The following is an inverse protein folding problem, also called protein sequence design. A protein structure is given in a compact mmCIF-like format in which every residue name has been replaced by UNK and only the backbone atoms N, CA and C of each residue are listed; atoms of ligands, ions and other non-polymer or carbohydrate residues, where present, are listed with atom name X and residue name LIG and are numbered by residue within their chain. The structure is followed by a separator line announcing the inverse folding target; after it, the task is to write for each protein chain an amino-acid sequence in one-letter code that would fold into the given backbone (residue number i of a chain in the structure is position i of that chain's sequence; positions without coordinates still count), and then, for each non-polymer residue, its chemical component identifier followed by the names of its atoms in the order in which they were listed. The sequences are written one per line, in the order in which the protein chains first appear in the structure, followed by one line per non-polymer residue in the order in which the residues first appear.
data_IF_632858176323
#
_entry.id   IF_632858176323
#
_cell.length_a   1.000
_cell.length_b   1.000
_cell.length_c   1.000
_cell.angle_alpha   90.00
_cell.angle_beta   90.00
_cell.angle_gamma   90.00
#
_symmetry.space_group_name_H-M   'P 1'
#
loop_
_entity.id
_entity.type
_entity.pdbx_description
1 polymer ?
#
# COMPACT_ATOMS: atom_id res chain seq x y z
N UNK A 1 -61.76 -55.55 20.57
CA UNK A 1 -60.58 -56.04 19.66
C UNK A 1 -60.01 -55.12 18.54
N UNK A 2 -58.63 -54.69 19.13
CA UNK A 2 -57.64 -54.20 18.04
C UNK A 2 -57.71 -53.75 17.02
N UNK A 3 -57.30 -53.14 16.22
CA UNK A 3 -56.19 -52.21 16.33
C UNK A 3 -55.75 -51.50 15.32
N UNK A 4 -54.99 -50.10 14.94
CA UNK A 4 -54.30 -50.00 13.32
C UNK A 4 -55.46 -49.23 12.82
N UNK A 5 -55.20 -47.63 12.47
CA UNK A 5 -54.41 -46.89 11.76
C UNK A 5 -54.47 -47.10 10.30
N UNK A 6 -54.80 -45.51 9.83
CA UNK A 6 -54.25 -44.68 9.27
C UNK A 6 -54.68 -43.04 8.73
N UNK A 7 -54.38 -41.97 9.32
CA UNK A 7 -54.38 -40.63 8.89
C UNK A 7 -54.00 -40.38 7.12
N UNK A 8 -54.59 -39.42 6.67
CA UNK A 8 -53.55 -38.25 6.46
C UNK A 8 -54.24 -36.91 6.77
N UNK A 9 -53.00 -36.43 8.09
CA UNK A 9 -53.51 -34.65 8.11
C UNK A 9 -52.87 -34.21 6.72
N UNK A 10 -54.34 -33.16 6.44
CA UNK A 10 -53.74 -32.69 5.15
C UNK A 10 -53.11 -31.02 5.87
N UNK A 11 -51.49 -30.67 5.65
CA UNK A 11 -51.62 -29.74 6.27
C UNK A 11 -51.42 -28.41 4.49
N UNK A 12 -52.76 -27.56 4.84
CA UNK A 12 -52.39 -26.68 4.04
C UNK A 12 -51.41 -25.80 3.96
N UNK A 13 -49.99 -25.56 3.41
CA UNK A 13 -49.47 -24.23 3.01
C UNK A 13 -49.98 -23.38 2.34
N UNK A 14 -50.91 -22.18 3.07
CA UNK A 14 -51.01 -20.85 2.22
C UNK A 14 -49.79 -20.33 2.14
N UNK A 15 -49.25 -20.53 0.96
CA UNK A 15 -47.98 -20.09 0.46
C UNK A 15 -48.73 -18.50 -0.12
N UNK A 16 -47.68 -17.17 0.76
CA UNK A 16 -48.17 -15.95 0.80
C UNK A 16 -47.16 -15.51 -0.91
N UNK A 17 -47.94 -14.91 -2.09
CA UNK A 17 -47.25 -15.19 -2.97
C UNK A 17 -47.01 -13.60 -2.99
N UNK A 18 -45.57 -13.12 -2.67
CA UNK A 18 -44.80 -12.12 -3.00
C UNK A 18 -43.71 -12.41 -3.79
N UNK A 19 -43.53 -11.77 -5.25
CA UNK A 19 -43.19 -11.74 -6.77
C UNK A 19 -41.51 -11.62 -5.89
N UNK A 20 -40.09 -12.57 -6.21
CA UNK A 20 -39.15 -12.66 -5.63
C UNK A 20 -38.34 -11.47 -6.69
N UNK A 21 -38.02 -10.63 -6.49
CA UNK A 21 -36.93 -9.68 -7.03
C UNK A 21 -36.13 -10.61 -7.53
N UNK A 22 -36.33 -10.23 -9.07
CA UNK A 22 -35.46 -10.76 -10.25
C UNK A 22 -34.50 -10.03 -10.18
N UNK A 23 -33.26 -11.40 -10.06
CA UNK A 23 -32.28 -10.83 -9.72
C UNK A 23 -31.18 -10.11 -11.08
N UNK A 24 -31.08 -8.88 -10.90
CA UNK A 24 -30.47 -8.37 -12.26
C UNK A 24 -29.97 -9.52 -13.23
N UNK A 25 -30.33 -9.71 -14.53
CA UNK A 25 -30.39 -10.17 -15.63
C UNK A 25 -28.58 -10.08 -16.65
N UNK A 26 -27.65 -9.23 -15.93
CA UNK A 26 -26.61 -8.82 -16.00
C UNK A 26 -25.32 -9.25 -15.38
N UNK A 27 -25.25 -10.07 -14.33
CA UNK A 27 -24.18 -10.49 -13.66
C UNK A 27 -24.13 -11.88 -14.47
N UNK A 28 -22.05 -11.75 -14.60
CA UNK A 28 -21.74 -12.87 -15.25
C UNK A 28 -22.26 -14.11 -13.94
N UNK A 29 -22.30 -15.22 -14.47
CA UNK A 29 -22.37 -16.18 -13.56
C UNK A 29 -21.09 -16.24 -12.36
N UNK A 30 -21.82 -15.99 -11.63
CA UNK A 30 -20.95 -16.07 -10.40
C UNK A 30 -19.93 -17.34 -10.44
N UNK A 31 -18.76 -17.18 -11.13
CA UNK A 31 -17.94 -18.45 -10.96
C UNK A 31 -17.71 -18.72 -9.75
N UNK A 32 -17.77 -19.87 -9.24
CA UNK A 32 -17.26 -20.50 -7.93
C UNK A 32 -15.52 -20.32 -7.81
N UNK A 33 -15.43 -19.70 -6.69
CA UNK A 33 -13.92 -19.60 -6.71
C UNK A 33 -13.06 -20.91 -6.76
N UNK A 34 -12.19 -20.38 -7.73
CA UNK A 34 -10.66 -21.35 -7.85
C UNK A 34 -10.22 -21.61 -6.47
N UNK A 35 -9.94 -23.11 -6.66
CA UNK A 35 -9.28 -23.54 -4.83
C UNK A 35 -7.91 -23.10 -4.97
N UNK A 36 -7.36 -22.00 -5.52
CA UNK A 36 -6.41 -21.18 -5.41
C UNK A 36 -7.02 -19.88 -4.77
N UNK A 37 -7.84 -19.68 -5.46
CA UNK A 37 -8.64 -17.94 -5.02
C UNK A 37 -9.51 -18.49 -3.15
N UNK A 38 -9.33 -19.26 -3.15
CA UNK A 38 -10.05 -19.84 -1.98
C UNK A 38 -9.23 -19.77 -0.79
N UNK A 39 -8.20 -20.47 -1.19
CA UNK A 39 -6.95 -21.00 -0.35
C UNK A 39 -6.70 -19.11 -0.05
N UNK A 40 -6.75 -18.37 -0.84
CA UNK A 40 -5.88 -16.75 -0.77
C UNK A 40 -6.77 -16.24 0.17
N UNK A 41 -8.53 -16.30 0.05
CA UNK A 41 -9.43 -15.54 0.66
C UNK A 41 -8.90 -16.21 2.28
N UNK A 42 -8.56 -17.78 2.59
CA UNK A 42 -8.42 -17.98 3.45
C UNK A 42 -7.45 -17.25 4.24
N UNK A 43 -6.53 -17.28 3.81
CA UNK A 43 -5.16 -16.38 3.92
C UNK A 43 -5.16 -15.23 4.55
N UNK A 44 -6.11 -14.57 3.72
CA UNK A 44 -6.33 -12.88 3.97
C UNK A 44 -7.77 -12.72 5.50
N UNK A 45 -8.29 -13.47 5.42
CA UNK A 45 -9.20 -13.74 6.59
C UNK A 45 -8.34 -14.25 8.01
N UNK A 46 -7.57 -14.86 7.62
CA UNK A 46 -6.46 -15.23 8.58
C UNK A 46 -5.42 -13.40 9.16
N UNK A 47 -5.17 -12.68 8.47
CA UNK A 47 -4.42 -11.73 8.42
C UNK A 47 -5.40 -10.58 9.62
N UNK A 48 -4.18 -9.90 10.35
CA UNK A 48 -4.94 -8.85 11.61
C UNK A 48 -5.10 -7.81 10.67
N UNK A 49 -6.32 -6.67 11.11
CA UNK A 49 -7.15 -5.84 9.92
C UNK A 49 -5.91 -5.11 9.71
N UNK A 50 -5.41 -4.55 10.33
CA UNK A 50 -4.27 -3.38 10.30
C UNK A 50 -3.09 -3.88 9.21
N UNK A 51 -2.98 -5.40 8.42
CA UNK A 51 -2.43 -5.77 7.93
C UNK A 51 -2.85 -5.97 6.68
N UNK A 52 -4.89 -5.94 6.66
CA UNK A 52 -5.88 -6.19 5.94
C UNK A 52 -6.00 -4.58 5.38
N UNK A 53 -5.87 -3.36 6.28
CA UNK A 53 -5.59 -1.61 5.51
C UNK A 53 -4.91 -1.10 4.72
N UNK A 54 -3.47 -2.17 5.15
CA UNK A 54 -1.95 -1.48 4.35
C UNK A 54 -1.99 -2.09 3.00
N UNK A 55 -2.71 -3.54 3.25
CA UNK A 55 -2.95 -3.79 1.77
C UNK A 55 -3.49 -3.52 0.81
N UNK A 56 -4.67 -2.73 1.12
CA UNK A 56 -5.76 -1.98 0.90
C UNK A 56 -5.37 -0.32 -0.20
N UNK A 57 -4.59 0.17 0.91
CA UNK A 57 -3.99 1.10 0.26
C UNK A 57 -2.80 1.47 -0.54
N UNK A 58 -2.19 0.22 -0.62
CA UNK A 58 -1.24 -0.41 -1.28
C UNK A 58 -1.93 -0.65 -2.67
N UNK A 59 -3.07 -1.18 -2.73
CA UNK A 59 -3.94 -1.78 -3.83
C UNK A 59 -4.43 -0.84 -4.68
N UNK A 60 -4.79 -0.10 -4.06
CA UNK A 60 -5.40 1.28 -4.26
C UNK A 60 -4.45 2.54 -4.88
N UNK A 61 -2.86 2.46 -4.21
CA UNK A 61 -1.83 3.23 -4.68
C UNK A 61 -1.35 2.50 -6.12
N UNK A 62 -1.38 1.56 -6.38
CA UNK A 62 -0.77 1.06 -7.34
C UNK A 62 -2.00 0.83 -8.74
N UNK A 63 -3.17 1.05 -8.31
CA UNK A 63 -4.80 0.92 -9.41
C UNK A 63 -4.32 2.72 -9.81
N UNK A 64 -4.32 3.67 -8.98
CA UNK A 64 -4.08 4.94 -9.28
C UNK A 64 -2.53 5.52 -10.05
N UNK A 65 -1.91 4.52 -10.37
CA UNK A 65 -0.36 4.74 -11.07
C UNK A 65 -1.08 4.85 -12.28
N UNK A 66 -0.09 5.80 -13.35
CA UNK A 66 -0.66 5.62 -14.48
C UNK A 66 0.42 4.49 -14.83
N UNK A 67 0.07 4.16 -16.25
CA UNK A 67 -0.18 2.99 -16.95
C UNK A 67 1.55 2.19 -17.36
N UNK A 68 2.31 3.70 -17.47
CA UNK A 68 3.68 3.67 -17.61
C UNK A 68 4.39 3.51 -16.00
N UNK A 69 4.00 3.82 -15.37
CA UNK A 69 4.35 3.71 -13.62
C UNK A 69 4.11 2.81 -13.02
N UNK A 70 2.83 1.83 -13.57
CA UNK A 70 2.78 0.48 -13.17
C UNK A 70 3.52 -0.54 -14.09
N UNK A 71 4.00 -0.48 -15.02
CA UNK A 71 4.82 -0.91 -15.69
C UNK A 71 6.50 -1.34 -15.21
N UNK A 72 7.14 0.39 -14.99
CA UNK A 72 7.91 0.58 -14.36
C UNK A 72 8.40 -0.28 -12.78
N UNK A 73 7.01 -0.11 -11.95
CA UNK A 73 7.04 -0.80 -10.66
C UNK A 73 7.19 -2.23 -11.01
N UNK A 74 6.18 -2.76 -11.84
CA UNK A 74 6.29 -4.34 -12.05
C UNK A 74 7.75 -4.54 -12.57
N UNK A 75 8.69 -3.90 -13.43
CA UNK A 75 10.40 -4.14 -13.36
C UNK A 75 10.61 -3.95 -12.47
N UNK A 76 10.86 -3.51 -11.37
CA UNK A 76 11.36 -3.20 -10.20
C UNK A 76 11.01 -4.35 -9.04
N UNK A 77 9.27 -4.88 -9.25
CA UNK A 77 9.31 -5.62 -8.69
C UNK A 77 9.85 -7.17 -8.67
N UNK A 78 9.66 -7.03 -10.15
CA UNK A 78 10.75 -8.67 -10.75
C UNK A 78 12.14 -8.43 -10.59
N UNK A 79 12.66 -7.30 -10.60
CA UNK A 79 13.99 -7.21 -9.86
C UNK A 79 14.51 -7.53 -8.90
N UNK A 80 13.36 -7.53 -8.15
CA UNK A 80 13.00 -7.53 -6.92
C UNK A 80 13.09 -8.86 -6.10
N UNK A 81 12.40 -9.54 -7.01
CA UNK A 81 12.00 -11.41 -6.77
C UNK A 81 12.72 -11.85 -7.24
N UNK A 82 13.79 -11.80 -8.33
CA UNK A 82 14.56 -12.65 -8.77
C UNK A 82 16.02 -12.20 -8.60
N UNK A 83 15.79 -10.91 -7.36
CA UNK A 83 17.58 -10.88 -6.57
C UNK A 83 17.63 -12.09 -5.35
N UNK A 84 19.12 -12.23 -5.01
CA UNK A 84 19.50 -13.27 -4.13
C UNK A 84 18.58 -12.53 -2.47
N UNK A 85 18.51 -13.56 -1.77
CA UNK A 85 17.86 -13.08 -0.19
C UNK A 85 18.69 -11.85 0.44
N UNK A 86 19.81 -11.56 0.18
CA UNK A 86 21.02 -10.61 1.08
C UNK A 86 20.55 -9.27 -0.47
N UNK A 87 20.36 -9.04 -1.52
CA UNK A 87 19.80 -8.53 -1.96
C UNK A 87 18.42 -7.57 -1.67
N UNK A 88 17.96 -8.83 -1.89
CA UNK A 88 16.28 -8.15 -1.53
C UNK A 88 16.28 -7.75 0.12
N UNK A 89 17.17 -8.26 1.12
CA UNK A 89 16.65 -7.49 2.20
C UNK A 89 17.61 -6.49 2.22
N UNK A 90 18.58 -5.87 1.29
CA UNK A 90 19.26 -4.76 1.56
C UNK A 90 18.03 -3.37 0.61
N UNK A 91 17.75 -4.24 -0.30
CA UNK A 91 16.96 -3.40 -1.39
C UNK A 91 15.20 -2.86 -0.20
N UNK A 92 14.57 -3.40 0.43
CA UNK A 92 13.87 -3.64 1.70
C UNK A 92 14.26 -2.71 2.96
N UNK A 93 15.44 -2.92 3.28
CA UNK A 93 15.98 -1.80 4.02
C UNK A 93 16.51 -0.46 3.49
N UNK A 94 16.96 0.04 2.03
CA UNK A 94 16.73 1.35 1.76
C UNK A 94 15.81 1.71 1.74
N UNK A 95 14.63 0.75 1.25
CA UNK A 95 13.30 1.03 0.79
C UNK A 95 12.46 1.84 1.86
N UNK A 96 12.78 1.09 3.21
CA UNK A 96 12.97 1.73 4.51
C UNK A 96 12.66 2.88 5.24
N UNK A 97 14.44 3.18 4.59
CA UNK A 97 15.18 4.27 4.91
C UNK A 97 15.01 5.86 4.24
N UNK A 98 14.47 4.90 2.97
CA UNK A 98 14.57 6.00 2.19
C UNK A 98 12.46 6.57 2.15
N UNK A 99 12.00 5.53 2.51
CA UNK A 99 10.15 5.95 2.14
C UNK A 99 10.38 6.75 3.51
N UNK A 100 10.93 7.11 4.56
CA UNK A 100 10.50 7.82 5.59
C UNK A 100 8.72 7.38 6.87
N UNK A 101 9.29 5.75 6.45
CA UNK A 101 8.08 5.31 7.73
C UNK A 101 8.62 4.21 8.09
N UNK A 102 10.15 3.89 8.04
CA UNK A 102 10.60 3.20 9.28
C UNK A 102 10.53 3.64 10.50
N UNK A 103 10.12 2.75 11.15
CA UNK A 103 10.27 3.42 13.28
C UNK A 103 11.94 3.73 13.75
N UNK A 104 12.63 4.54 12.35
CA UNK A 104 14.04 5.09 12.82
C UNK A 104 14.47 6.42 11.72
N UNK A 105 13.42 6.55 10.93
CA UNK A 105 13.51 7.72 9.95
C UNK A 105 12.56 8.24 9.71
N UNK A 106 11.57 8.35 10.15
CA UNK A 106 10.18 9.10 9.96
C UNK A 106 10.54 10.56 10.48
N UNK A 107 9.99 11.63 9.15
CA UNK A 107 9.94 12.83 9.67
C UNK A 107 10.47 12.90 11.45
N UNK A 108 9.09 12.43 11.70
CA UNK A 108 8.90 12.57 13.52
C UNK A 108 10.09 12.37 14.16
N UNK A 109 10.82 11.40 13.52
CA UNK A 109 11.97 10.53 14.11
C UNK A 109 13.49 11.78 14.05
N UNK A 110 13.18 11.99 12.47
CA UNK A 110 14.07 13.32 12.31
C UNK A 110 13.79 14.91 13.26
N UNK A 111 13.14 15.01 13.39
CA UNK A 111 12.72 16.25 14.46
C UNK A 111 12.97 16.13 15.70
N UNK A 112 12.74 14.95 16.25
CA UNK A 112 13.00 14.64 17.71
C UNK A 112 14.85 14.48 17.88
N UNK A 113 16.11 14.03 16.83
CA UNK A 113 17.47 13.54 16.46
C UNK A 113 17.52 15.05 16.31
N UNK A 114 16.96 16.03 15.40
CA UNK A 114 17.46 17.15 15.67
C UNK A 114 17.57 18.17 16.40
N UNK A 115 16.53 18.10 17.42
CA UNK A 115 16.01 18.99 19.02
C UNK A 115 17.51 18.19 19.61
N UNK A 116 17.84 16.63 19.69
CA UNK A 116 18.68 16.09 20.47
C UNK A 116 20.29 16.70 20.25
N UNK A 117 20.37 16.86 19.26
CA UNK A 117 21.65 17.47 18.65
C UNK A 117 22.17 18.43 19.46
N UNK A 118 21.16 19.83 19.26
CA UNK A 118 20.86 21.26 20.21
C UNK A 118 21.35 20.76 21.28
N UNK A 119 21.36 20.11 22.15
CA UNK A 119 21.82 19.92 23.82
C UNK A 119 22.83 19.06 23.97
N UNK A 120 24.02 19.26 25.15
CA UNK A 120 24.71 18.47 25.15
C UNK A 120 24.12 17.14 25.36
N UNK A 121 25.51 16.20 25.26
CA UNK A 121 25.17 15.03 25.29
C UNK A 121 24.68 14.47 26.25
N UNK A 122 24.49 14.77 27.53
CA UNK A 122 24.81 14.29 29.01
C UNK A 122 22.89 14.51 28.87
N UNK A 123 22.23 16.05 28.81
CA UNK A 123 20.75 16.15 28.41
C UNK A 123 20.17 15.60 27.63
N UNK A 124 20.75 15.43 26.48
CA UNK A 124 20.51 14.91 25.42
C UNK A 124 19.83 12.98 25.79
N UNK A 125 20.73 12.55 26.49
CA UNK A 125 20.47 11.23 27.40
C UNK A 125 19.09 10.81 27.95
N UNK A 126 19.24 12.68 28.76
CA UNK A 126 18.02 12.04 29.86
C UNK A 126 16.90 12.61 28.93
N UNK A 127 16.87 13.48 28.06
CA UNK A 127 15.45 13.96 27.19
C UNK A 127 15.60 12.59 26.39
N UNK A 128 16.08 11.51 25.83
CA UNK A 128 15.73 10.72 25.08
C UNK A 128 15.11 9.30 26.60
N UNK A 129 15.80 9.78 27.44
CA UNK A 129 15.22 8.57 28.38
C UNK A 129 13.58 9.07 28.79
N UNK A 130 13.57 10.22 28.93
CA UNK A 130 12.15 10.94 29.09
C UNK A 130 11.40 10.80 28.07
N UNK A 131 11.65 10.91 26.78
CA UNK A 131 10.69 10.78 25.40
C UNK A 131 10.33 8.85 25.36
N UNK A 132 11.15 8.18 26.04
CA UNK A 132 11.22 6.81 26.02
C UNK A 132 9.87 6.76 27.34
N UNK A 133 9.64 7.20 28.69
CA UNK A 133 9.11 6.94 29.43
C UNK A 133 7.45 7.70 29.04
N UNK A 134 7.41 8.31 28.03
CA UNK A 134 6.15 9.14 27.68
C UNK A 134 5.03 8.09 26.74
N UNK A 135 3.78 8.06 27.61
CA UNK A 135 2.74 7.43 26.31
C UNK A 135 2.53 7.50 24.98
N UNK A 136 1.90 6.69 24.32
CA UNK A 136 1.61 6.81 23.02
C UNK A 136 1.71 8.75 23.00
N UNK A 137 0.26 9.02 23.07
CA UNK A 137 -0.16 10.24 23.40
C UNK A 137 0.54 11.35 23.75
N UNK A 138 1.30 11.17 24.37
CA UNK A 138 2.46 11.91 24.65
C UNK A 138 3.94 12.31 24.21
N UNK A 139 4.06 11.40 23.70
CA UNK A 139 4.92 11.09 22.26
C UNK A 139 4.74 11.96 21.02
N UNK A 140 3.27 11.61 20.62
CA UNK A 140 2.62 12.53 19.48
C UNK A 140 2.41 14.28 19.95
N UNK A 141 2.23 14.22 20.98
CA UNK A 141 2.32 15.89 21.47
C UNK A 141 3.75 16.68 21.51
N UNK A 142 4.33 15.89 21.81
CA UNK A 142 5.59 16.44 22.52
C UNK A 142 6.43 16.27 20.72
N UNK A 143 6.31 15.42 20.14
CA UNK A 143 6.34 15.22 18.78
C UNK A 143 5.84 16.99 17.82
N UNK A 144 4.61 16.90 17.82
CA UNK A 144 4.04 18.19 18.01
C UNK A 144 4.43 19.68 17.79
N UNK A 145 5.14 19.53 19.21
CA UNK A 145 5.83 20.93 19.64
C UNK A 145 6.96 20.83 19.17
N UNK A 146 7.68 19.78 19.06
CA UNK A 146 9.39 19.98 18.19
C UNK A 146 9.11 20.33 16.58
N UNK A 147 7.34 19.84 16.02
CA UNK A 147 7.34 20.18 14.89
C UNK A 147 6.94 21.44 14.65
N UNK A 148 6.61 21.92 15.13
CA UNK A 148 6.35 23.70 15.56
C UNK A 148 7.56 24.95 15.73
N UNK A 149 8.41 23.86 16.01
CA UNK A 149 9.58 24.36 16.61
C UNK A 149 11.17 24.33 15.42
N UNK A 150 11.17 23.26 14.62
CA UNK A 150 11.82 23.35 13.92
C UNK A 150 11.63 22.71 12.36
N UNK A 151 9.87 22.48 12.55
CA UNK A 151 9.69 22.23 11.25
C UNK A 151 9.51 22.92 9.81
N UNK A 152 9.67 24.21 10.02
CA UNK A 152 10.51 24.98 9.38
C UNK A 152 11.73 25.09 8.59
N UNK A 153 12.76 24.76 9.70
CA UNK A 153 13.84 24.64 9.40
C UNK A 153 13.94 23.67 8.81
N UNK A 154 13.77 22.23 9.16
CA UNK A 154 14.30 20.90 8.58
C UNK A 154 13.52 20.67 7.63
N UNK A 155 12.21 21.37 7.04
CA UNK A 155 11.84 21.75 5.87
C UNK A 155 12.80 22.43 4.68
N UNK A 156 13.00 23.98 4.96
CA UNK A 156 14.34 23.94 4.46
C UNK A 156 15.31 22.80 3.61
N UNK A 157 15.89 22.77 5.01
CA UNK A 157 17.18 21.76 4.70
C UNK A 157 17.07 20.87 4.10
N UNK A 158 15.93 20.41 4.04
CA UNK A 158 15.53 19.27 3.20
C UNK A 158 15.19 19.48 1.68
N UNK A 159 14.89 20.65 1.44
CA UNK A 159 14.74 21.36 0.34
C UNK A 159 16.16 21.47 -0.18
N UNK A 160 16.96 22.08 0.37
CA UNK A 160 18.25 22.60 0.22
C UNK A 160 19.17 21.07 0.14
N UNK A 161 18.78 20.51 0.69
CA UNK A 161 19.76 18.71 0.45
C UNK A 161 19.44 17.77 -0.26
N UNK A 162 17.56 18.03 -0.69
CA UNK A 162 16.99 17.59 -1.84
C UNK A 162 17.48 17.94 -3.33
N UNK A 163 17.83 19.34 -3.48
CA UNK A 163 18.38 19.95 -4.35
C UNK A 163 19.72 19.65 -4.60
N UNK A 164 20.11 19.09 -3.39
CA UNK A 164 22.14 18.80 -3.45
C UNK A 164 22.30 16.88 -4.21
N UNK A 165 20.83 16.64 -3.44
CA UNK A 165 20.57 14.56 -3.89
C UNK A 165 19.87 14.85 -5.24
N UNK A 166 19.41 15.45 -5.52
CA UNK A 166 18.74 15.36 -7.41
C UNK A 166 19.98 15.71 -8.25
N UNK A 167 20.59 16.35 -8.23
CA UNK A 167 21.70 16.22 -9.60
C UNK A 167 22.30 15.18 -9.84
N UNK A 168 22.31 13.98 -9.24
CA UNK A 168 23.13 12.50 -9.90
C UNK A 168 22.21 11.55 -10.38
N UNK A 169 21.08 12.23 -11.00
CA UNK A 169 20.42 11.67 -12.14
C UNK A 169 20.04 11.79 -13.20
N UNK A 170 20.63 13.45 -13.49
CA UNK A 170 19.76 13.72 -14.57
C UNK A 170 21.26 13.90 -16.11
N UNK A 171 21.00 12.83 -16.41
CA UNK A 171 22.19 12.03 -17.17
C UNK A 171 22.09 11.28 -17.88
N UNK A 172 21.01 11.43 -18.71
CA UNK A 172 20.38 10.42 -19.48
C UNK A 172 18.97 11.12 -20.66
N UNK A 173 18.80 12.19 -20.30
CA UNK A 173 17.77 12.67 -21.72
C UNK A 173 18.21 11.69 -22.62
N UNK A 174 17.26 10.70 -22.89
CA UNK A 174 17.51 10.29 -24.37
C UNK A 174 17.09 10.99 -25.39
N UNK A 175 17.76 10.96 -26.84
CA UNK A 175 17.10 11.63 -27.52
C UNK A 175 15.36 10.88 -27.44
N UNK A 176 14.56 12.33 -28.05
CA UNK A 176 13.21 11.61 -29.12
C UNK A 176 13.19 10.74 -30.02
N UNK A 177 13.12 9.39 -30.50
CA UNK A 177 13.21 9.53 -31.58
C UNK A 177 12.45 10.33 -32.53
N UNK A 178 12.81 10.71 -33.17
CA UNK A 178 12.28 11.59 -34.14
C UNK A 178 11.48 10.78 -35.01
N UNK A 179 10.12 10.70 -35.60
CA UNK A 179 9.27 9.78 -36.58
C UNK A 179 9.54 9.79 -37.63
N UNK A 180 10.45 8.82 -38.08
CA UNK A 180 9.84 8.48 -39.66
C UNK A 180 9.17 8.91 -40.39
N UNK A 181 9.02 9.85 -41.26
CA UNK A 181 7.80 10.36 -42.04
C UNK A 181 7.53 9.11 -42.70
N UNK A 182 6.30 9.59 -43.35
CA UNK A 182 5.31 8.51 -44.30
C UNK A 182 5.83 7.73 -45.22
N UNK A 183 5.50 6.29 -44.53
CA UNK A 183 5.81 5.07 -45.93
C UNK A 183 4.16 5.28 -46.21
N UNK A 184 4.31 5.84 -48.03
CA UNK A 184 3.09 5.63 -48.52
C UNK A 184 2.65 4.47 -48.84
N UNK A 185 0.93 3.59 -49.05
CA UNK A 185 0.51 2.93 -49.38
C UNK A 185 0.93 2.49 -50.91
N UNK A 186 1.80 1.43 -51.15
CA UNK A 186 1.71 0.66 -52.16
C UNK A 186 0.29 0.24 -52.82
N UNK A 187 0.38 0.41 -53.93
CA UNK A 187 -1.25 0.04 -54.70
C UNK A 187 -1.27 -1.07 -55.07
N UNK A 188 -2.08 -2.13 -54.63
CA UNK A 188 -2.47 -2.68 -54.88
C UNK A 188 -3.27 -3.02 -56.35
N UNK A 189 -2.43 -4.06 -57.06
CA UNK A 189 -2.45 -3.71 -58.63
C UNK A 189 -3.07 -5.45 -58.84
N UNK A 190 -4.04 -5.66 -59.50
CA UNK A 190 -4.98 -6.54 -59.97
C UNK A 190 -4.20 -8.33 -59.84
#
# INVERSE_FOLDING_TARGET
MRLRHLLPVVLGALVWAADPPSPPTNRPPATEPSAEEIKTIRKIMELAPERIRGMREAIEHIEHMSGDDRREFAKKLAEVEDASPEERRKAFKELRERGGNGPGNSFTSRVLEHHLKQMPADQAKAEREKFLKFSREERFGYIRKLMEKYGPEMMKEAKAKGASSGKESDGKRRPTPERPAEATPAPAGQ
#
